data_IF_253184619409
#
_entry.id   IF_253184619409
#
_cell.length_a   1.000
_cell.length_b   1.000
_cell.length_c   1.000
_cell.angle_alpha   90.00
_cell.angle_beta   90.00
_cell.angle_gamma   90.00
#
_symmetry.space_group_name_H-M   'P 1'
#
loop_
_entity.id
_entity.type
_entity.pdbx_description
1 polymer ?
#
# COMPACT_ATOMS: atom_id res chain seq x y z
N UNK A 1 12.38 -1.32 -69.54
CA UNK A 1 11.51 -1.89 -68.76
C UNK A 1 13.14 -2.08 -67.98
N UNK A 2 13.67 -0.96 -66.97
CA UNK A 2 13.79 -1.32 -65.62
C UNK A 2 14.65 0.16 -65.00
N UNK A 3 14.25 0.43 -63.73
CA UNK A 3 15.37 1.65 -63.18
C UNK A 3 13.99 2.81 -63.01
N UNK A 4 12.75 2.39 -61.93
CA UNK A 4 12.28 3.64 -61.60
C UNK A 4 12.09 3.36 -59.95
N UNK A 5 11.94 1.90 -59.63
CA UNK A 5 11.33 1.43 -58.49
C UNK A 5 12.79 1.14 -57.00
N UNK A 6 13.81 1.79 -57.31
CA UNK A 6 15.19 1.64 -56.63
C UNK A 6 15.12 2.64 -55.75
N UNK A 7 14.66 4.07 -56.74
CA UNK A 7 15.18 6.02 -56.09
C UNK A 7 14.20 6.23 -55.21
N UNK A 8 12.93 6.22 -54.89
CA UNK A 8 11.90 6.89 -54.11
C UNK A 8 11.86 5.43 -52.98
N UNK A 9 12.06 4.03 -53.01
CA UNK A 9 12.77 3.65 -51.50
C UNK A 9 13.71 4.24 -51.08
N UNK A 10 14.97 4.32 -51.56
CA UNK A 10 16.26 4.65 -50.82
C UNK A 10 16.34 6.19 -49.93
N UNK A 11 15.16 7.26 -50.88
CA UNK A 11 14.83 8.57 -50.53
C UNK A 11 14.24 8.52 -48.87
N UNK A 12 13.25 7.74 -48.87
CA UNK A 12 12.32 7.40 -47.96
C UNK A 12 13.20 7.10 -46.49
N UNK A 13 13.55 5.70 -46.77
CA UNK A 13 14.89 5.40 -45.69
C UNK A 13 15.32 6.42 -45.40
N UNK A 14 16.08 6.90 -46.40
CA UNK A 14 16.85 8.10 -45.83
C UNK A 14 16.36 9.63 -45.39
N UNK A 15 14.99 9.90 -45.44
CA UNK A 15 14.74 10.68 -44.68
C UNK A 15 13.95 10.10 -43.41
N UNK A 16 13.59 8.61 -43.37
CA UNK A 16 13.17 8.66 -41.93
C UNK A 16 14.49 8.52 -41.38
N UNK A 17 15.97 7.91 -41.80
CA UNK A 17 17.20 7.78 -40.87
C UNK A 17 17.23 8.78 -40.36
N UNK A 18 17.55 10.49 -41.26
CA UNK A 18 17.76 11.23 -40.56
C UNK A 18 16.98 11.60 -39.39
N UNK A 19 15.15 11.32 -39.22
CA UNK A 19 14.25 11.57 -38.88
C UNK A 19 14.18 11.16 -37.63
N UNK A 20 14.76 9.81 -37.61
CA UNK A 20 15.08 8.94 -36.11
C UNK A 20 16.34 9.92 -35.79
N UNK A 21 17.73 10.03 -36.60
CA UNK A 21 18.99 10.54 -36.29
C UNK A 21 18.42 11.83 -34.99
N UNK A 22 17.66 12.77 -36.03
CA UNK A 22 17.35 13.68 -35.42
C UNK A 22 16.62 13.40 -34.03
N UNK A 23 16.13 12.77 -33.75
CA UNK A 23 14.94 12.33 -32.43
C UNK A 23 15.85 11.09 -31.53
N UNK A 24 16.74 10.61 -31.90
CA UNK A 24 17.65 10.09 -31.12
C UNK A 24 19.06 10.91 -30.76
N UNK A 25 19.12 12.25 -31.37
CA UNK A 25 19.97 13.48 -30.81
C UNK A 25 18.95 13.92 -29.96
N UNK A 26 18.11 14.24 -29.95
CA UNK A 26 17.05 14.92 -28.84
C UNK A 26 16.97 14.60 -27.86
N UNK A 27 16.70 12.94 -28.01
CA UNK A 27 15.99 12.66 -26.62
C UNK A 27 17.75 11.96 -26.14
N UNK A 28 18.97 11.84 -26.66
CA UNK A 28 20.09 11.70 -25.79
C UNK A 28 20.19 12.78 -25.36
N UNK A 29 20.45 13.62 -25.45
CA UNK A 29 20.13 14.99 -24.83
C UNK A 29 19.34 14.95 -23.43
N UNK A 30 18.35 14.50 -23.70
CA UNK A 30 17.47 14.38 -22.98
C UNK A 30 17.25 13.23 -21.59
N UNK A 31 18.89 12.25 -21.86
CA UNK A 31 19.13 11.39 -21.01
C UNK A 31 19.80 12.23 -20.06
N UNK A 32 19.29 11.97 -18.76
CA UNK A 32 19.93 12.06 -17.02
C UNK A 32 20.48 10.88 -16.45
N UNK A 33 21.14 10.29 -16.07
CA UNK A 33 22.13 9.42 -15.48
C UNK A 33 21.55 8.24 -16.04
N UNK A 34 21.11 8.19 -17.48
CA UNK A 34 20.16 6.62 -17.95
C UNK A 34 19.40 6.55 -17.96
N UNK A 35 18.59 7.28 -17.46
CA UNK A 35 16.70 7.75 -17.54
C UNK A 35 16.47 8.22 -18.64
N UNK A 36 15.43 8.00 -19.69
CA UNK A 36 14.74 8.80 -20.23
C UNK A 36 13.20 8.82 -19.70
N UNK A 37 12.97 10.14 -19.41
CA UNK A 37 11.67 10.69 -19.24
C UNK A 37 10.28 10.80 -20.41
N UNK A 38 9.36 10.68 -20.65
CA UNK A 38 8.34 11.16 -22.01
C UNK A 38 7.27 11.17 -21.14
N UNK A 39 6.74 12.78 -21.31
CA UNK A 39 5.34 13.33 -20.74
C UNK A 39 4.61 13.80 -21.96
N UNK A 40 3.37 13.80 -21.33
CA UNK A 40 2.21 14.53 -22.34
C UNK A 40 2.11 14.24 -23.83
N UNK A 41 3.27 13.63 -24.06
CA UNK A 41 2.67 13.26 -25.41
C UNK A 41 1.96 12.78 -26.50
N UNK A 42 1.14 13.50 -26.68
CA UNK A 42 -0.14 12.98 -27.81
C UNK A 42 0.06 12.21 -28.74
N UNK A 43 1.25 12.76 -29.64
CA UNK A 43 1.70 11.58 -30.60
C UNK A 43 2.89 10.67 -30.76
N UNK A 44 2.69 10.39 -29.44
CA UNK A 44 3.49 9.07 -29.15
C UNK A 44 3.11 8.13 -29.76
N UNK A 45 3.77 7.57 -30.99
CA UNK A 45 3.28 6.57 -31.72
C UNK A 45 4.08 4.94 -31.59
N UNK A 46 5.37 5.17 -31.93
CA UNK A 46 6.24 4.31 -31.71
C UNK A 46 7.41 4.97 -30.55
N UNK A 47 8.48 4.07 -30.08
CA UNK A 47 9.39 3.88 -29.43
C UNK A 47 10.55 3.09 -30.25
N UNK A 48 10.27 3.05 -31.43
CA UNK A 48 11.69 2.49 -32.11
C UNK A 48 13.37 2.69 -31.59
N UNK A 49 13.10 4.17 -31.67
CA UNK A 49 14.30 4.95 -31.35
C UNK A 49 15.41 4.56 -29.97
N UNK A 50 14.16 3.65 -29.28
CA UNK A 50 14.84 3.35 -28.18
C UNK A 50 16.04 2.09 -28.13
N UNK A 51 16.27 1.60 -29.52
CA UNK A 51 16.61 0.25 -29.59
C UNK A 51 18.43 1.02 -29.79
N UNK A 52 18.66 2.27 -30.02
CA UNK A 52 20.15 2.88 -30.36
C UNK A 52 20.53 3.26 -29.19
N UNK A 53 19.75 3.30 -28.33
CA UNK A 53 20.31 4.40 -26.52
C UNK A 53 20.96 3.22 -25.64
N UNK A 54 22.25 2.63 -26.29
CA UNK A 54 23.22 1.67 -25.55
C UNK A 54 23.22 2.12 -23.87
N UNK A 55 23.28 3.19 -23.41
CA UNK A 55 23.22 3.59 -22.41
C UNK A 55 22.01 3.60 -21.47
N UNK A 56 21.05 3.45 -22.22
CA UNK A 56 19.44 3.96 -21.91
C UNK A 56 19.23 2.47 -20.37
N UNK A 57 18.79 2.88 -19.26
CA UNK A 57 18.33 1.58 -17.92
C UNK A 57 17.37 2.27 -17.65
N UNK A 58 17.03 3.39 -17.76
CA UNK A 58 15.13 3.48 -16.98
C UNK A 58 14.89 4.17 -18.01
N UNK A 59 13.76 3.46 -18.55
CA UNK A 59 12.32 4.19 -18.99
C UNK A 59 11.41 4.74 -18.57
N UNK A 60 11.04 6.15 -18.43
CA UNK A 60 9.59 6.38 -17.81
C UNK A 60 8.78 7.35 -19.02
N UNK A 61 7.79 6.60 -19.24
CA UNK A 61 6.43 7.11 -20.13
C UNK A 61 5.42 7.49 -19.31
N UNK A 62 4.95 8.83 -19.13
CA UNK A 62 3.81 9.27 -18.56
C UNK A 62 2.85 9.94 -19.14
N UNK A 63 1.67 9.75 -18.96
CA UNK A 63 0.28 10.26 -19.45
C UNK A 63 0.30 10.49 -21.11
N UNK A 64 0.97 9.17 -21.77
CA UNK A 64 0.81 9.35 -23.19
C UNK A 64 -0.55 8.79 -23.84
N UNK A 65 -1.14 9.03 -24.83
CA UNK A 65 -2.82 8.73 -24.56
C UNK A 65 -2.67 7.99 -26.09
N UNK A 66 -1.42 7.46 -26.83
CA UNK A 66 -0.98 6.84 -28.11
C UNK A 66 -0.41 6.35 -28.21
N UNK A 67 -0.04 5.37 -27.55
CA UNK A 67 1.04 4.44 -27.25
C UNK A 67 0.48 3.25 -27.72
N UNK A 68 0.31 2.88 -29.37
CA UNK A 68 0.04 1.89 -30.12
C UNK A 68 0.17 1.04 -31.26
N UNK A 69 1.65 1.45 -31.28
CA UNK A 69 2.28 0.42 -31.82
C UNK A 69 3.80 0.37 -31.37
N UNK A 70 4.03 -0.15 -30.34
CA UNK A 70 5.14 -0.36 -30.64
C UNK A 70 5.84 -1.36 -31.31
N UNK A 71 6.65 -0.96 -32.20
CA UNK A 71 7.57 -2.11 -32.96
C UNK A 71 8.03 -2.77 -32.30
N UNK A 72 8.83 -3.62 -32.73
CA UNK A 72 9.70 -4.69 -32.17
C UNK A 72 11.13 -3.87 -31.47
N UNK A 73 10.57 -3.35 -30.23
CA UNK A 73 11.54 -2.87 -29.27
C UNK A 73 12.51 -3.68 -28.64
N UNK A 74 14.04 -3.50 -29.06
CA UNK A 74 14.94 -4.59 -28.41
C UNK A 74 15.99 -3.56 -27.80
N UNK A 75 16.15 -4.06 -26.34
CA UNK A 75 17.19 -3.48 -25.69
C UNK A 75 17.48 -4.17 -24.41
N UNK A 76 19.04 -4.55 -24.72
CA UNK A 76 20.12 -4.89 -23.90
C UNK A 76 20.29 -3.96 -22.13
N UNK A 77 19.84 -2.69 -22.03
CA UNK A 77 20.51 -1.83 -21.59
C UNK A 77 19.36 -1.27 -20.63
N UNK A 78 18.41 -1.77 -21.17
CA UNK A 78 16.73 -0.80 -20.25
C UNK A 78 16.62 -2.02 -19.11
N UNK A 79 16.89 -1.84 -18.01
CA UNK A 79 16.80 -2.84 -16.48
C UNK A 79 15.28 -2.13 -16.02
N UNK A 80 14.43 -1.34 -16.12
CA UNK A 80 13.74 -0.28 -15.15
C UNK A 80 12.88 0.18 -16.20
N UNK A 81 11.31 0.13 -15.88
CA UNK A 81 10.42 1.00 -16.92
C UNK A 81 9.17 0.98 -16.28
N UNK A 82 8.54 2.09 -16.40
CA UNK A 82 7.49 3.20 -15.83
C UNK A 82 7.25 3.79 -16.64
N UNK A 83 5.56 3.04 -16.45
CA UNK A 83 4.14 3.73 -17.53
C UNK A 83 3.51 4.30 -16.59
N UNK A 84 2.80 5.48 -16.57
CA UNK A 84 2.02 5.91 -16.16
C UNK A 84 0.97 6.86 -16.73
N UNK A 85 -0.47 6.46 -16.69
CA UNK A 85 -1.44 6.98 -17.00
C UNK A 85 -1.41 6.87 -18.67
N UNK A 86 -0.54 5.43 -19.02
CA UNK A 86 -0.62 5.20 -20.18
C UNK A 86 -1.91 4.37 -20.99
N UNK A 87 -2.03 4.00 -21.97
CA UNK A 87 -2.83 3.29 -23.02
C UNK A 87 -2.35 2.28 -23.53
N UNK A 88 -1.48 1.94 -22.90
CA UNK A 88 -0.75 0.55 -23.55
C UNK A 88 -1.31 -0.82 -23.63
N UNK A 89 -1.77 -1.27 -24.67
CA UNK A 89 -2.61 -2.11 -24.33
C UNK A 89 -2.29 -3.48 -24.27
N UNK A 90 -0.94 -3.97 -24.50
CA UNK A 90 -0.06 -5.27 -24.12
C UNK A 90 1.53 -5.13 -24.27
N UNK A 91 2.08 -5.92 -24.11
CA UNK A 91 3.84 -6.29 -23.91
C UNK A 91 3.83 -6.88 -25.34
N UNK A 92 3.20 -7.28 -26.32
CA UNK A 92 3.79 -8.27 -26.91
C UNK A 92 5.16 -7.87 -27.89
N UNK A 93 5.02 -6.42 -28.58
CA UNK A 93 5.96 -6.13 -29.29
C UNK A 93 7.50 -5.63 -28.58
N UNK A 94 7.54 -5.29 -26.99
CA UNK A 94 8.27 -5.14 -26.54
C UNK A 94 9.15 -5.95 -25.77
N UNK A 95 10.80 -5.99 -26.32
CA UNK A 95 11.79 -7.09 -25.97
C UNK A 95 12.91 -6.65 -25.13
N UNK A 96 12.99 -6.31 -23.88
CA UNK A 96 13.72 -5.75 -22.82
C UNK A 96 14.23 -7.31 -22.38
N UNK A 97 15.31 -7.63 -22.72
CA UNK A 97 16.34 -8.92 -22.56
C UNK A 97 16.72 -8.90 -20.67
N UNK A 98 17.04 -7.78 -20.22
CA UNK A 98 17.58 -7.57 -18.60
C UNK A 98 16.35 -6.87 -17.90
N UNK A 99 15.30 -6.90 -18.57
CA UNK A 99 14.19 -6.31 -17.56
C UNK A 99 13.95 -6.61 -16.11
N UNK A 100 14.32 -5.90 -15.18
CA UNK A 100 14.20 -6.66 -13.26
C UNK A 100 13.02 -5.99 -12.47
N UNK A 101 12.60 -4.35 -13.33
CA UNK A 101 11.37 -3.87 -12.55
C UNK A 101 10.46 -3.17 -13.44
N UNK A 102 9.27 -3.42 -13.61
CA UNK A 102 8.17 -2.70 -14.57
C UNK A 102 6.77 -2.43 -13.26
N UNK A 103 6.67 -0.73 -13.34
CA UNK A 103 5.90 -0.28 -13.00
C UNK A 103 4.61 0.22 -13.78
N UNK A 104 3.66 -0.35 -13.77
CA UNK A 104 2.11 0.07 -14.61
C UNK A 104 1.52 0.74 -13.41
N UNK A 105 1.16 2.02 -13.34
CA UNK A 105 0.23 3.25 -12.44
C UNK A 105 -0.96 3.46 -13.73
N UNK A 106 -2.04 3.23 -13.40
CA UNK A 106 -3.15 4.23 -14.20
C UNK A 106 -3.28 3.79 -15.52
N UNK A 107 -3.09 2.07 -15.75
CA UNK A 107 -3.37 2.26 -16.83
C UNK A 107 -5.04 0.75 -17.12
N UNK A 108 -5.72 1.93 -18.01
CA UNK A 108 -7.08 1.21 -17.99
C UNK A 108 -7.22 -0.46 -18.35
N UNK A 109 -6.43 -0.93 -19.26
CA UNK A 109 -7.06 -1.90 -20.25
C UNK A 109 -5.37 -3.21 -20.54
N UNK A 110 -4.54 -3.24 -19.37
CA UNK A 110 -3.61 -3.94 -19.39
C UNK A 110 -3.67 -5.30 -19.52
N UNK A 111 -3.49 -6.16 -20.46
CA UNK A 111 -3.60 -7.35 -20.98
C UNK A 111 -2.12 -7.85 -20.17
N UNK A 112 -1.90 -8.51 -19.23
CA UNK A 112 -0.27 -8.66 -18.83
C UNK A 112 0.10 -10.31 -19.20
N UNK A 113 -0.75 -10.94 -20.18
CA UNK A 113 -0.17 -12.45 -20.46
C UNK A 113 1.05 -12.12 -20.99
N UNK A 114 1.37 -10.77 -21.84
CA UNK A 114 2.58 -11.46 -22.70
C UNK A 114 3.80 -10.66 -21.76
N UNK A 115 3.64 -10.42 -20.40
CA UNK A 115 4.68 -10.20 -19.53
C UNK A 115 5.64 -11.36 -19.20
N UNK A 116 4.99 -12.46 -19.41
CA UNK A 116 6.03 -13.96 -18.96
C UNK A 116 7.08 -13.97 -19.71
N UNK A 117 7.32 -13.65 -20.55
CA UNK A 117 8.96 -13.61 -21.91
C UNK A 117 9.69 -12.66 -20.80
N UNK A 118 9.67 -11.77 -19.58
CA UNK A 118 10.39 -11.11 -18.29
C UNK A 118 10.70 -12.00 -17.32
N UNK A 119 11.79 -13.00 -17.56
CA UNK A 119 12.06 -14.18 -16.96
C UNK A 119 13.06 -13.42 -15.64
N UNK A 120 13.30 -12.53 -15.86
CA UNK A 120 14.89 -11.69 -14.61
C UNK A 120 13.74 -10.10 -13.87
N UNK A 121 12.43 -10.51 -13.66
CA UNK A 121 11.18 -9.62 -13.07
C UNK A 121 11.59 -9.72 -11.94
N UNK A 122 12.37 -9.14 -11.01
CA UNK A 122 11.95 -9.22 -9.60
C UNK A 122 11.36 -8.32 -9.13
N UNK A 123 10.49 -7.41 -9.53
CA UNK A 123 9.85 -5.75 -8.91
C UNK A 123 8.79 -5.82 -10.20
N UNK A 124 7.67 -6.11 -9.82
CA UNK A 124 6.44 -5.91 -10.33
C UNK A 124 5.23 -5.22 -9.61
N UNK A 125 4.69 -3.68 -10.25
CA UNK A 125 4.23 -2.87 -9.99
C UNK A 125 2.50 -2.94 -10.93
N UNK A 126 1.25 -3.24 -10.15
CA UNK A 126 -0.06 -3.45 -11.32
C UNK A 126 -0.49 -2.78 -10.62
N UNK A 127 -1.25 -1.40 -11.04
CA UNK A 127 -2.59 -0.99 -10.15
C UNK A 127 -2.79 0.67 -10.55
N UNK A 128 -4.06 0.88 -9.80
CA UNK A 128 -4.71 2.12 -10.38
C UNK A 128 -4.16 2.98 -9.06
N UNK A 129 -3.30 4.33 -9.38
CA UNK A 129 -2.88 5.95 -8.63
C UNK A 129 -4.47 6.22 -9.05
N UNK A 130 -5.41 6.38 -8.05
CA UNK A 130 -6.01 7.89 -7.69
C UNK A 130 -7.52 7.46 -9.04
N UNK A 131 -8.35 6.35 -8.73
CA UNK A 131 -9.44 6.37 -9.12
C UNK A 131 -10.55 7.11 -7.80
N UNK A 132 -11.26 7.57 -8.32
CA UNK A 132 -12.59 8.06 -7.50
C UNK A 132 -13.24 6.94 -7.90
N UNK A 133 -13.58 6.41 -6.76
CA UNK A 133 -14.18 4.96 -6.43
C UNK A 133 -15.21 4.59 -6.73
N UNK A 134 -16.11 5.87 -6.87
CA UNK A 134 -17.35 5.77 -7.94
C UNK A 134 -18.06 5.05 -9.57
N UNK A 135 -16.53 4.80 -9.90
CA UNK A 135 -16.62 4.89 -11.15
C UNK A 135 -16.20 2.99 -11.43
N UNK A 136 -15.80 2.27 -10.74
CA UNK A 136 -15.56 1.16 -10.95
C UNK A 136 -16.48 0.24 -11.26
N UNK A 137 -17.70 0.67 -11.80
CA UNK A 137 -18.42 -0.70 -11.99
C UNK A 137 -17.88 -1.53 -13.42
N UNK A 138 -17.34 -0.62 -13.86
CA UNK A 138 -16.80 -1.39 -15.65
C UNK A 138 -15.44 -1.43 -15.84
N UNK A 139 -14.75 -1.54 -15.05
CA UNK A 139 -13.11 -2.13 -14.58
C UNK A 139 -13.11 -3.74 -14.86
N UNK A 140 -12.47 -3.78 -16.10
CA UNK A 140 -12.05 -5.59 -15.84
C UNK A 140 -10.76 -6.02 -15.46
N UNK A 141 -10.75 -6.78 -14.11
CA UNK A 141 -9.36 -6.60 -13.71
C UNK A 141 -8.51 -7.96 -14.26
N UNK A 142 -7.42 -7.19 -13.89
CA UNK A 142 -6.48 -8.23 -14.65
C UNK A 142 -6.07 -9.42 -14.02
N UNK A 143 -6.17 -10.61 -14.86
CA UNK A 143 -6.21 -11.69 -14.83
C UNK A 143 -4.64 -11.70 -14.83
N UNK A 144 -4.35 -12.55 -13.18
CA UNK A 144 -3.11 -12.94 -12.55
C UNK A 144 -2.30 -13.65 -12.77
N UNK A 145 -3.53 -15.37 -13.17
CA UNK A 145 -2.82 -16.49 -13.09
C UNK A 145 -1.04 -16.56 -13.91
N UNK A 146 -0.38 -15.39 -15.17
CA UNK A 146 0.30 -15.78 -15.41
C UNK A 146 1.50 -15.09 -14.09
N UNK A 147 0.84 -14.81 -13.15
CA UNK A 147 2.25 -14.46 -12.56
C UNK A 147 2.51 -15.48 -11.76
N UNK A 148 1.77 -16.91 -11.45
CA UNK A 148 2.54 -17.93 -11.04
C UNK A 148 3.60 -18.58 -11.32
N UNK A 149 4.35 -18.14 -12.46
CA UNK A 149 5.42 -18.25 -13.40
C UNK A 149 6.59 -17.94 -12.70
N UNK A 150 6.41 -16.50 -12.35
CA UNK A 150 7.56 -14.93 -11.98
C UNK A 150 7.91 -15.69 -10.80
N UNK A 151 8.62 -17.39 -10.54
CA UNK A 151 9.30 -17.55 -9.07
C UNK A 151 10.39 -17.05 -8.37
N UNK A 152 10.88 -15.79 -9.06
CA UNK A 152 12.19 -15.16 -8.67
C UNK A 152 11.94 -14.13 -8.25
N UNK A 153 10.62 -13.34 -8.54
CA UNK A 153 9.70 -11.78 -7.75
C UNK A 153 9.73 -11.70 -6.54
N UNK A 154 10.52 -10.63 -6.42
CA UNK A 154 11.07 -10.28 -4.99
C UNK A 154 9.92 -9.44 -4.64
N UNK A 155 9.43 -8.31 -5.22
CA UNK A 155 8.89 -7.77 -4.79
C UNK A 155 7.51 -7.42 -6.11
N UNK A 156 6.40 -7.28 -5.44
CA UNK A 156 4.74 -7.66 -5.63
C UNK A 156 3.91 -6.19 -5.23
N UNK A 157 3.48 -5.21 -5.93
CA UNK A 157 1.88 -4.14 -5.92
C UNK A 157 1.46 -4.48 -6.74
N UNK A 158 0.18 -5.07 -6.36
CA UNK A 158 -1.07 -5.64 -6.55
C UNK A 158 -2.05 -3.80 -5.95
N UNK A 159 -2.18 -3.31 -5.40
CA UNK A 159 -2.97 -2.72 -4.64
C UNK A 159 -3.77 -2.06 -5.70
N UNK A 160 -4.93 -1.87 -5.23
CA UNK A 160 -6.20 -0.90 -6.27
C UNK A 160 -6.75 -1.71 -7.29
N UNK A 161 -6.83 -3.14 -7.29
CA UNK A 161 -7.56 -4.10 -7.70
C UNK A 161 -8.51 -4.95 -7.06
N UNK A 162 -9.49 -4.01 -7.16
CA UNK A 162 -10.91 -4.81 -6.46
C UNK A 162 -11.05 -5.83 -6.84
N UNK A 163 -11.35 -6.90 -6.23
CA UNK A 163 -11.73 -8.19 -6.08
C UNK A 163 -11.07 -9.29 -6.65
N UNK A 164 -9.43 -9.33 -6.72
CA UNK A 164 -8.57 -9.72 -7.08
C UNK A 164 -8.42 -10.85 -6.81
N UNK A 165 -8.36 -12.32 -7.68
CA UNK A 165 -8.18 -13.46 -7.08
C UNK A 165 -6.65 -13.67 -6.81
N UNK A 166 -6.19 -14.03 -5.72
CA UNK A 166 -4.68 -13.83 -5.50
C UNK A 166 -4.31 -15.38 -5.11
N UNK A 167 -5.05 -16.96 -5.49
CA UNK A 167 -4.93 -18.29 -5.54
C UNK A 167 -3.41 -18.22 -6.28
N UNK A 168 -2.92 -17.33 -7.52
CA UNK A 168 -1.93 -17.48 -8.40
C UNK A 168 -0.67 -16.91 -7.59
N UNK A 169 -0.70 -16.78 -6.52
CA UNK A 169 0.65 -15.93 -5.85
C UNK A 169 1.15 -16.90 -4.84
N UNK A 170 0.45 -18.24 -4.65
CA UNK A 170 1.18 -19.33 -3.95
C UNK A 170 2.30 -19.74 -4.23
N UNK A 171 3.03 -19.65 -5.36
CA UNK A 171 3.87 -20.06 -5.70
C UNK A 171 5.25 -19.07 -5.85
N UNK A 172 5.24 -17.68 -5.01
CA UNK A 172 6.13 -17.04 -5.45
C UNK A 172 6.71 -16.28 -4.00
N UNK A 173 7.57 -17.61 -3.74
CA UNK A 173 7.96 -18.09 -2.51
C UNK A 173 8.90 -16.85 -2.05
N UNK A 174 9.98 -16.84 -3.59
CA UNK A 174 10.76 -15.41 -3.06
C UNK A 174 10.45 -13.84 -2.58
N UNK A 175 9.06 -13.47 -2.73
CA UNK A 175 8.48 -12.44 -2.41
C UNK A 175 8.89 -11.95 -0.99
N UNK A 176 9.37 -10.93 -0.98
CA UNK A 176 9.91 -10.00 0.84
C UNK A 176 8.84 -9.03 0.88
N UNK A 177 8.44 -8.25 -0.04
CA UNK A 177 7.24 -7.45 -0.82
C UNK A 177 6.48 -7.68 -1.24
N UNK A 178 5.01 -7.53 -0.33
CA UNK A 178 3.60 -7.85 -0.91
C UNK A 178 2.68 -6.55 -0.44
N UNK A 179 2.52 -5.56 -1.98
CA UNK A 179 1.00 -4.87 -1.60
C UNK A 179 -0.30 -5.40 -1.95
N UNK A 180 -1.42 -5.44 -1.67
CA UNK A 180 -2.29 -5.76 -1.77
C UNK A 180 -3.80 -4.43 -1.77
N UNK A 181 -3.21 -3.70 -1.06
CA UNK A 181 -4.06 -2.57 -0.54
C UNK A 181 -5.33 -2.05 -1.12
N UNK A 182 -6.43 -1.94 -0.68
CA UNK A 182 -7.52 -1.70 -1.74
C UNK A 182 -7.78 -2.34 -2.65
N UNK A 183 -7.72 -4.01 -2.55
CA UNK A 183 -7.96 -4.83 -3.19
C UNK A 183 -9.90 -5.90 -2.77
N UNK A 184 -10.41 -4.97 -1.80
CA UNK A 184 -11.70 -5.80 -1.81
C UNK A 184 -11.72 -7.28 -1.35
N UNK A 185 -10.31 -7.76 -0.65
CA UNK A 185 -10.26 -9.28 -0.18
C UNK A 185 -10.79 -9.64 0.82
N UNK A 186 -10.82 -10.82 1.12
CA UNK A 186 -11.70 -11.75 2.14
C UNK A 186 -11.02 -12.56 2.68
N UNK A 187 -10.54 -13.62 2.10
CA UNK A 187 -9.35 -14.82 2.16
C UNK A 187 -8.29 -14.62 1.50
N UNK A 188 -7.44 -14.96 2.41
CA UNK A 188 -5.62 -14.75 2.15
C UNK A 188 -4.65 -15.90 2.62
N UNK A 189 -5.78 -17.04 2.33
CA UNK A 189 -4.64 -18.35 2.16
C UNK A 189 -3.61 -18.54 1.05
N UNK A 190 -3.70 -17.95 0.38
CA UNK A 190 -2.77 -17.85 -0.93
C UNK A 190 -1.12 -17.63 -0.26
N UNK A 191 -1.54 -16.82 0.81
CA UNK A 191 -0.09 -16.23 1.51
C UNK A 191 0.78 -17.03 2.41
N UNK A 192 0.14 -18.35 2.90
CA UNK A 192 0.64 -19.10 3.90
C UNK A 192 1.65 -19.88 3.00
N UNK A 193 2.40 -19.81 1.94
CA UNK A 193 3.55 -20.68 1.46
C UNK A 193 4.64 -19.45 1.29
N UNK A 194 4.29 -17.54 1.18
CA UNK A 194 5.11 -17.00 1.07
C UNK A 194 6.26 -16.06 2.07
N UNK A 195 7.06 -17.55 2.72
CA UNK A 195 7.62 -17.54 3.97
C UNK A 195 8.48 -16.49 4.14
N UNK A 196 9.00 -15.78 3.06
CA UNK A 196 10.17 -14.96 3.04
C UNK A 196 9.64 -13.51 3.37
N UNK A 197 8.07 -13.53 3.35
CA UNK A 197 7.55 -11.97 3.26
C UNK A 197 8.55 -11.00 4.50
N UNK A 198 9.01 -9.88 4.12
CA UNK A 198 9.26 -8.89 5.63
C UNK A 198 8.52 -7.87 5.17
N UNK A 199 7.62 -7.35 4.07
CA UNK A 199 6.70 -6.35 4.38
C UNK A 199 5.37 -6.89 3.93
N UNK A 200 4.15 -7.23 4.26
CA UNK A 200 3.13 -6.84 3.84
C UNK A 200 1.65 -5.68 4.24
N UNK A 201 1.59 -5.48 2.70
CA UNK A 201 0.47 -4.09 3.15
C UNK A 201 -0.87 -4.71 2.26
N UNK A 202 -1.75 -5.36 3.48
CA UNK A 202 -3.39 -5.54 3.29
C UNK A 202 -4.38 -4.26 4.03
N UNK A 203 -3.92 -3.64 4.10
CA UNK A 203 -5.54 -2.01 4.24
C UNK A 203 -6.47 -2.09 3.57
N UNK A 204 -7.49 -1.56 3.87
CA UNK A 204 -8.84 -1.54 3.03
C UNK A 204 -8.94 -2.36 2.19
N UNK A 205 -9.26 -3.45 3.24
CA UNK A 205 -9.78 -4.59 2.81
C UNK A 205 -11.00 -5.43 3.29
N UNK A 206 -11.30 -6.43 3.53
CA UNK A 206 -12.40 -7.28 3.76
C UNK A 206 -12.15 -8.38 4.86
N UNK A 207 -11.08 -8.48 5.05
CA UNK A 207 -10.05 -9.52 5.82
C UNK A 207 -10.78 -10.20 7.24
N UNK A 208 -11.20 -11.20 7.52
CA UNK A 208 -11.57 -11.42 8.81
C UNK A 208 -10.39 -12.43 9.45
N UNK A 209 -9.76 -13.04 8.71
CA UNK A 209 -9.14 -14.63 9.34
C UNK A 209 -7.81 -14.50 8.46
N UNK A 210 -7.00 -14.38 9.74
CA UNK A 210 -5.43 -14.05 9.57
C UNK A 210 -4.67 -15.46 9.66
N UNK A 211 -5.26 -16.59 9.87
CA UNK A 211 -4.47 -17.84 9.91
C UNK A 211 -3.19 -17.85 8.81
N UNK A 212 -3.60 -17.53 7.54
CA UNK A 212 -2.35 -17.58 6.11
C UNK A 212 -1.54 -17.15 7.10
N UNK A 213 -0.79 -16.13 8.06
CA UNK A 213 -0.04 -15.52 8.13
C UNK A 213 0.83 -16.15 9.24
N UNK A 214 0.43 -16.98 9.70
CA UNK A 214 0.84 -18.34 11.05
C UNK A 214 2.47 -18.20 10.95
N UNK A 215 2.93 -18.51 9.55
CA UNK A 215 4.36 -19.09 9.35
C UNK A 215 5.10 -17.86 8.58
N UNK A 216 4.77 -16.76 8.20
CA UNK A 216 5.86 -15.47 8.00
C UNK A 216 6.50 -14.57 8.98
N UNK A 217 7.20 -15.90 9.44
CA UNK A 217 7.71 -15.50 10.77
C UNK A 217 8.96 -13.92 10.20
N UNK A 218 8.92 -13.97 9.63
CA UNK A 218 9.97 -13.13 8.63
C UNK A 218 9.25 -11.89 8.46
N UNK A 219 8.03 -11.66 8.92
CA UNK A 219 7.56 -10.16 8.55
C UNK A 219 8.30 -9.46 9.69
N UNK A 220 8.61 -8.33 9.18
CA UNK A 220 9.17 -6.81 9.96
C UNK A 220 7.70 -5.88 9.89
N UNK A 221 7.11 -5.84 8.79
CA UNK A 221 5.74 -4.97 8.72
C UNK A 221 4.85 -5.34 7.84
N UNK A 222 3.88 -5.35 8.72
CA UNK A 222 2.28 -5.38 8.38
C UNK A 222 2.04 -4.50 8.96
N UNK A 223 1.09 -3.94 7.87
CA UNK A 223 -0.71 -3.17 7.41
C UNK A 223 -1.60 -3.85 7.28
N UNK A 224 -2.63 -3.76 8.28
CA UNK A 224 -4.04 -4.45 8.38
C UNK A 224 -5.14 -3.27 8.46
N UNK A 225 -5.04 -2.12 8.42
CA UNK A 225 -5.94 -1.17 8.63
C UNK A 225 -7.25 -1.17 8.18
N UNK A 226 -8.31 -0.41 8.52
CA UNK A 226 -9.28 -1.25 7.89
C UNK A 226 -9.56 -2.00 7.33
N UNK A 227 -10.10 -3.22 8.19
CA UNK A 227 -10.47 -4.58 7.98
C UNK A 227 -11.67 -4.80 8.68
N UNK A 228 -11.60 -6.29 8.78
CA UNK A 228 -12.92 -6.95 9.97
C UNK A 228 -12.02 -7.68 10.88
N UNK A 229 -11.22 -7.45 11.07
CA UNK A 229 -10.03 -8.49 11.85
C UNK A 229 -10.75 -8.53 13.50
N UNK A 230 -10.89 -9.30 14.35
CA UNK A 230 -11.29 -9.74 15.57
C UNK A 230 -10.45 -10.47 16.46
N UNK A 231 -9.92 -10.98 15.68
CA UNK A 231 -8.86 -12.32 16.26
C UNK A 231 -7.49 -12.09 15.61
N UNK A 232 -6.00 -11.77 16.67
CA UNK A 232 -4.84 -11.60 16.17
C UNK A 232 -4.10 -12.46 16.64
N UNK A 233 -4.31 -13.54 17.04
CA UNK A 233 -4.03 -14.85 18.04
C UNK A 233 -2.00 -15.08 17.07
N UNK A 234 -3.06 -15.06 16.02
CA UNK A 234 -2.13 -15.85 15.21
C UNK A 234 -0.45 -14.44 15.16
N UNK A 235 -0.58 -13.57 15.24
CA UNK A 235 0.94 -12.11 15.46
C UNK A 235 1.44 -12.79 16.88
N UNK A 236 1.44 -13.62 17.46
CA UNK A 236 2.01 -14.21 18.47
C UNK A 236 3.36 -14.85 18.16
N UNK A 237 3.65 -15.14 17.03
CA UNK A 237 4.46 -16.13 16.28
C UNK A 237 5.72 -14.97 15.26
N UNK A 238 5.06 -13.95 15.10
CA UNK A 238 5.87 -12.86 14.34
C UNK A 238 6.83 -11.75 14.81
N UNK A 239 7.38 -13.02 15.41
CA UNK A 239 8.35 -11.99 16.75
C UNK A 239 9.37 -10.75 15.78
N UNK A 240 9.52 -10.82 14.95
CA UNK A 240 10.27 -9.96 14.17
C UNK A 240 9.41 -9.14 13.84
N UNK A 241 8.66 -8.11 13.99
CA UNK A 241 7.53 -7.60 13.69
C UNK A 241 8.16 -6.11 14.22
N UNK A 242 8.06 -5.11 13.41
CA UNK A 242 8.93 -3.95 13.83
C UNK A 242 7.91 -2.91 13.74
N UNK A 243 6.76 -2.77 12.59
CA UNK A 243 5.73 -2.01 12.40
C UNK A 243 4.61 -3.25 12.40
N UNK A 244 3.34 -2.46 13.44
CA UNK A 244 2.35 -3.37 13.43
C UNK A 244 0.97 -1.87 12.80
N UNK A 245 0.44 -2.02 12.19
CA UNK A 245 -1.16 -1.28 11.87
C UNK A 245 -2.04 -1.83 12.34
N UNK A 246 -3.04 -1.94 12.70
CA UNK A 246 -4.54 -2.62 12.91
C UNK A 246 -5.42 -2.04 12.75
N UNK A 247 -5.38 -0.42 13.17
CA UNK A 247 -6.50 0.74 12.60
C UNK A 247 -7.79 0.23 12.34
N UNK A 248 -8.85 0.67 12.77
CA UNK A 248 -10.36 0.32 11.82
C UNK A 248 -10.70 -0.99 11.72
N UNK A 249 -10.25 -1.69 12.76
CA UNK A 249 -10.94 -3.42 13.25
C UNK A 249 -12.11 -3.23 14.35
N UNK A 250 -12.20 -4.54 14.57
CA UNK A 250 -12.71 -5.09 15.23
C UNK A 250 -12.10 -5.99 16.66
N UNK A 251 -10.54 -5.46 17.10
CA UNK A 251 -10.46 -6.34 18.03
C UNK A 251 -10.47 -6.18 19.30
N UNK A 252 -10.76 -6.98 19.96
CA UNK A 252 -10.90 -6.55 21.71
C UNK A 252 -9.63 -6.66 22.53
N UNK A 253 -8.93 -7.84 22.00
CA UNK A 253 -8.01 -8.51 22.45
C UNK A 253 -6.60 -8.55 22.21
N UNK A 254 -5.87 -8.04 23.25
CA UNK A 254 -4.36 -7.57 22.15
C UNK A 254 -3.07 -8.82 23.28
N UNK A 255 -3.18 -9.97 23.99
CA UNK A 255 -2.61 -10.18 24.97
C UNK A 255 -1.70 -11.03 23.54
N UNK A 256 -1.82 -11.15 22.28
CA UNK A 256 -0.48 -11.65 21.39
C UNK A 256 0.28 -10.67 21.17
N UNK A 257 0.36 -9.23 21.44
CA UNK A 257 1.12 -8.30 21.22
C UNK A 257 2.11 -8.36 22.40
N UNK A 258 2.32 -8.74 23.55
CA UNK A 258 3.04 -9.11 24.52
C UNK A 258 4.60 -9.69 23.51
N UNK A 259 4.15 -10.92 22.76
CA UNK A 259 4.99 -11.48 22.47
C UNK A 259 6.24 -10.88 20.86
N UNK A 260 5.63 -9.73 21.14
CA UNK A 260 6.12 -8.85 19.64
C UNK A 260 7.21 -7.42 20.79
N UNK A 261 8.10 -8.05 20.99
CA UNK A 261 9.44 -7.12 21.88
C UNK A 261 9.96 -6.44 20.79
N UNK A 262 10.05 -6.61 19.49
CA UNK A 262 11.02 -6.10 18.29
C UNK A 262 9.58 -4.82 18.19
N UNK A 263 8.42 -4.48 18.08
CA UNK A 263 7.60 -3.59 18.19
C UNK A 263 8.32 -2.00 18.08
N UNK A 264 8.45 -1.39 17.18
CA UNK A 264 8.86 0.25 17.52
C UNK A 264 7.41 1.11 16.87
N UNK A 265 6.49 0.10 16.11
CA UNK A 265 5.71 1.25 15.41
C UNK A 265 4.49 0.78 15.48
N UNK A 266 3.17 0.93 16.37
CA UNK A 266 2.05 0.35 16.80
C UNK A 266 0.85 1.32 17.19
N UNK A 267 0.37 0.87 15.53
CA UNK A 267 -1.38 2.19 15.17
C UNK A 267 -2.53 0.75 15.55
N UNK A 268 -3.35 0.94 16.64
CA UNK A 268 -4.29 0.33 17.03
C UNK A 268 -5.31 1.00 17.39
N UNK A 269 -5.87 2.62 16.59
CA UNK A 269 -6.71 2.88 17.00
C UNK A 269 -8.17 2.48 16.09
N UNK A 270 -9.17 3.11 16.56
CA UNK A 270 -10.66 2.96 16.07
C UNK A 270 -10.79 0.88 16.49
N UNK A 271 -10.24 0.06 17.15
CA UNK A 271 -10.78 -0.83 17.74
C UNK A 271 -11.42 -0.62 18.86
N UNK A 272 -11.46 -2.21 19.51
CA UNK A 272 -12.71 -1.78 20.49
C UNK A 272 -11.99 -2.57 21.96
N UNK A 273 -10.31 -2.63 21.91
CA UNK A 273 -9.69 -2.89 23.22
C UNK A 273 -10.07 -2.60 24.21
N UNK A 274 -9.88 -3.11 25.41
CA UNK A 274 -10.21 -3.47 26.82
C UNK A 274 -9.06 -3.14 27.51
N UNK A 275 -8.41 -3.64 27.28
CA UNK A 275 -6.87 -4.07 27.96
C UNK A 275 -5.58 -4.05 27.33
N UNK A 276 -4.70 -2.46 28.32
CA UNK A 276 -3.76 -2.34 27.33
C UNK A 276 -2.38 -3.03 27.99
N UNK A 277 -2.22 -3.59 29.46
CA UNK A 277 -1.19 -4.29 29.29
C UNK A 277 -0.49 -5.23 28.65
N UNK A 278 -0.77 -5.88 27.80
CA UNK A 278 -0.06 -6.90 26.86
C UNK A 278 1.09 -5.76 26.16
N UNK A 279 0.55 -4.31 26.21
CA UNK A 279 1.59 -3.59 25.26
C UNK A 279 2.69 -2.25 25.97
N UNK A 280 1.90 -2.36 27.26
CA UNK A 280 2.41 -0.96 28.30
C UNK A 280 4.65 -1.64 28.67
N UNK A 281 4.58 -2.70 28.41
CA UNK A 281 6.09 -3.33 28.62
C UNK A 281 7.00 -3.08 27.55
N UNK A 282 6.38 -3.02 26.56
CA UNK A 282 7.38 -2.28 25.14
C UNK A 282 7.54 -0.94 25.60
N UNK A 283 8.67 -0.69 26.10
CA UNK A 283 9.43 0.95 26.74
C UNK A 283 10.20 1.43 25.19
N UNK A 284 9.64 1.13 24.44
CA UNK A 284 10.73 1.88 22.87
C UNK A 284 9.77 1.95 22.08
N UNK A 285 8.39 2.36 21.81
CA UNK A 285 7.97 2.73 20.74
C UNK A 285 8.01 4.19 20.28
N UNK A 286 8.80 4.00 18.89
CA UNK A 286 8.89 5.75 18.52
C UNK A 286 7.69 6.25 18.25
N UNK A 287 6.62 5.63 17.49
CA UNK A 287 5.22 5.82 17.46
C UNK A 287 3.76 5.08 17.76
N UNK A 288 3.35 5.68 18.79
CA UNK A 288 2.42 4.52 19.74
C UNK A 288 0.57 5.30 19.74
N UNK A 289 0.19 4.97 19.23
CA UNK A 289 -1.50 5.04 18.62
C UNK A 289 -2.22 4.11 18.51
N UNK A 290 -2.95 4.28 20.38
CA UNK A 290 -4.21 4.14 20.45
C UNK A 290 -6.02 4.37 20.54
N UNK A 291 -5.91 5.93 20.00
CA UNK A 291 -7.00 6.29 19.81
C UNK A 291 -8.54 6.10 19.31
N UNK A 292 -9.21 6.64 20.32
CA UNK A 292 -10.61 6.13 19.26
C UNK A 292 -11.28 4.67 19.56
N UNK A 293 -10.53 3.86 20.40
CA UNK A 293 -11.14 2.49 21.03
C UNK A 293 -12.29 2.56 21.39
N UNK A 294 -13.26 1.32 20.93
CA UNK A 294 -14.39 1.51 21.57
C UNK A 294 -15.24 0.57 22.61
N UNK A 295 -15.07 1.37 23.83
CA UNK A 295 -15.17 1.22 24.92
C UNK A 295 -16.14 0.15 25.59
N UNK A 296 -16.48 -0.89 25.84
CA UNK A 296 -17.04 -1.70 26.58
C UNK A 296 -17.70 -1.47 27.73
N UNK A 297 -18.85 -1.67 28.71
CA UNK A 297 -20.03 -0.83 29.06
C UNK A 297 -18.73 -1.14 30.37
N UNK A 298 -17.90 -1.60 30.79
CA UNK A 298 -17.12 -1.67 32.62
C UNK A 298 -15.53 -0.83 32.36
N UNK A 299 -15.51 0.36 32.80
CA UNK A 299 -14.12 0.87 32.70
C UNK A 299 -14.09 1.12 34.23
N UNK A 300 -13.87 0.11 35.24
CA UNK A 300 -13.52 0.31 36.55
C UNK A 300 -11.66 -0.13 36.41
N UNK A 301 -11.61 -0.87 35.38
CA UNK A 301 -10.12 -1.40 35.78
C UNK A 301 -9.37 -0.73 34.48
N UNK A 302 -9.54 0.20 34.08
CA UNK A 302 -8.37 1.18 32.62
C UNK A 302 -7.62 2.07 33.32
N UNK A 303 -7.39 2.63 34.32
CA UNK A 303 -7.38 3.72 34.81
C UNK A 303 -6.01 3.75 36.18
N UNK A 304 -5.75 2.56 36.42
CA UNK A 304 -5.31 2.64 37.84
C UNK A 304 -3.72 2.89 37.58
N UNK A 305 -2.94 2.95 36.48
CA UNK A 305 -1.68 2.30 35.92
C UNK A 305 -0.96 2.69 34.93
N UNK A 306 -0.91 4.80 34.71
CA UNK A 306 0.03 5.01 33.34
C UNK A 306 0.86 6.13 34.31
N UNK A 307 2.09 5.58 33.56
CA UNK A 307 3.31 7.14 34.20
C UNK A 307 3.73 7.19 32.90
N UNK A 308 3.40 8.60 32.52
CA UNK A 308 3.80 9.60 31.91
C UNK A 308 2.94 9.86 30.56
N UNK A 309 2.61 11.02 30.09
CA UNK A 309 2.14 11.31 28.67
C UNK A 309 1.42 10.29 27.93
N UNK A 310 -0.21 10.19 28.23
CA UNK A 310 -1.29 9.89 27.72
C UNK A 310 -2.14 10.58 26.71
N UNK A 311 -1.67 10.29 25.44
CA UNK A 311 -3.12 10.88 24.24
C UNK A 311 -3.89 9.91 24.30
N UNK A 312 -5.16 10.31 25.03
CA UNK A 312 -6.64 9.57 24.94
C UNK A 312 -7.65 10.19 24.17
N UNK A 313 -7.80 9.98 22.99
CA UNK A 313 -9.31 10.51 22.32
C UNK A 313 -10.55 9.57 22.70
N UNK A 314 -11.51 9.64 23.42
CA UNK A 314 -12.41 9.07 23.81
C UNK A 314 -13.78 9.66 22.65
N UNK A 315 -13.95 9.17 22.05
CA UNK A 315 -15.18 9.44 21.30
C UNK A 315 -16.63 9.05 21.76
N UNK A 316 -17.27 9.28 22.69
CA UNK A 316 -18.71 9.32 23.08
C UNK A 316 -20.09 9.27 21.94
N UNK A 317 -20.75 8.27 22.00
CA UNK A 317 -21.75 7.98 21.67
C UNK A 317 -23.03 8.06 22.39
N UNK A 318 -23.92 8.81 22.11
CA UNK A 318 -25.47 8.98 23.23
C UNK A 318 -26.61 7.78 24.13
N UNK A 319 -25.36 7.00 24.12
CA UNK A 319 -25.90 5.80 24.89
C UNK A 319 -25.16 5.71 26.70
N UNK A 320 -24.07 5.93 26.40
CA UNK A 320 -22.71 5.81 27.55
C UNK A 320 -22.67 6.48 28.64
N UNK A 321 -24.05 6.93 29.07
CA UNK A 321 -24.13 7.75 30.50
C UNK A 321 -23.77 6.75 31.74
N UNK A 322 -23.07 5.27 31.67
CA UNK A 322 -22.22 4.78 32.35
C UNK A 322 -20.96 4.64 32.78
N UNK A 323 -20.40 5.14 31.86
CA UNK A 323 -18.83 5.22 31.34
C UNK A 323 -18.37 6.43 32.22
N UNK A 324 -18.92 7.48 32.29
CA UNK A 324 -17.94 8.88 32.96
C UNK A 324 -17.60 8.73 34.44
N UNK A 325 -18.71 8.22 35.29
CA UNK A 325 -18.31 8.01 36.84
C UNK A 325 -16.54 6.82 36.86
N UNK A 326 -16.81 5.96 35.89
CA UNK A 326 -15.79 4.90 36.22
C UNK A 326 -14.45 6.10 35.29
N UNK A 327 -14.32 6.90 34.03
CA UNK A 327 -13.41 7.62 33.84
C UNK A 327 -13.02 8.39 34.64
N UNK A 328 -13.81 9.02 35.66
CA UNK A 328 -13.72 9.85 36.48
C UNK A 328 -12.83 9.31 37.60
N UNK A 329 -13.10 8.17 37.99
CA UNK A 329 -12.62 7.40 39.38
C UNK A 329 -11.24 7.16 39.19
N UNK A 330 -10.83 6.71 37.88
CA UNK A 330 -9.30 6.19 37.11
C UNK A 330 -8.52 7.58 37.17
N UNK A 331 -9.46 8.75 36.59
CA UNK A 331 -8.26 9.79 36.64
C UNK A 331 -7.87 10.38 37.62
N UNK A 332 -8.61 10.48 38.85
CA UNK A 332 -8.68 10.45 40.06
C UNK A 332 -7.49 9.90 40.94
N UNK A 333 -7.04 8.52 40.35
CA UNK A 333 -5.93 7.95 40.81
C UNK A 333 -4.58 8.34 40.51
N UNK A 334 -4.12 9.47 39.38
CA UNK A 334 -3.01 9.62 38.58
C UNK A 334 -2.62 10.90 39.43
N UNK A 335 -1.26 10.44 40.05
CA UNK A 335 0.03 11.43 40.85
C UNK A 335 0.07 12.55 39.87
N UNK A 336 1.00 12.13 38.23
CA UNK A 336 1.16 13.33 37.46
C UNK A 336 0.60 13.02 35.93
N UNK A 337 -0.11 13.58 36.13
CA UNK A 337 -0.97 13.81 34.63
C UNK A 337 -0.98 15.18 34.18
N UNK A 338 -0.09 15.07 32.51
CA UNK A 338 0.21 16.40 32.47
C UNK A 338 -0.56 16.96 31.29
N UNK A 339 -1.61 16.23 30.47
CA UNK A 339 -2.18 16.96 29.31
C UNK A 339 -3.42 15.09 29.15
N UNK A 340 -4.76 15.49 29.25
CA UNK A 340 -5.61 15.12 28.79
C UNK A 340 -6.73 15.56 27.58
N UNK A 341 -6.54 15.20 26.49
CA UNK A 341 -7.35 15.60 25.55
C UNK A 341 -8.76 14.78 25.34
N UNK A 342 -9.88 15.29 24.94
CA UNK A 342 -11.04 14.29 25.27
C UNK A 342 -11.71 14.95 24.16
N UNK A 343 -12.24 14.64 23.20
CA UNK A 343 -13.01 14.94 21.85
C UNK A 343 -14.10 13.68 21.85
N UNK A 344 -15.69 14.69 22.26
CA UNK A 344 -16.84 14.01 21.98
C UNK A 344 -17.31 14.63 20.88
N UNK A 345 -18.30 13.52 20.25
CA UNK A 345 -19.15 13.84 18.97
C UNK A 345 -20.34 14.01 19.59
N UNK A 346 -20.71 15.09 20.28
CA UNK A 346 -22.70 15.53 20.85
C UNK A 346 -22.85 16.06 20.03
N UNK A 347 -24.15 15.50 19.59
CA UNK A 347 -25.55 16.29 19.13
C UNK A 347 -25.37 17.38 19.36
N UNK A 348 -25.35 17.66 20.95
CA UNK A 348 -26.19 18.96 21.32
C UNK A 348 -24.39 19.16 22.68
N UNK A 349 -24.19 20.84 22.27
CA UNK A 349 -23.18 21.20 22.70
C UNK A 349 -23.05 21.08 24.41
N UNK A 350 -24.46 21.19 24.93
CA UNK A 350 -24.37 21.56 26.55
C UNK A 350 -24.53 19.55 27.17
N UNK A 351 -24.30 18.57 26.62
CA UNK A 351 -24.09 17.50 26.89
C UNK A 351 -22.45 17.36 27.59
N UNK A 352 -21.75 17.79 26.25
CA UNK A 352 -20.42 18.01 26.22
C UNK A 352 -19.60 18.88 27.65
N UNK A 353 -20.08 19.66 27.57
CA UNK A 353 -19.52 20.66 28.69
C UNK A 353 -20.08 20.38 29.96
N UNK A 354 -21.08 19.54 30.37
CA UNK A 354 -21.55 18.59 31.31
C UNK A 354 -20.55 17.51 31.95
N UNK A 355 -20.61 16.37 30.66
CA UNK A 355 -19.62 15.51 30.87
C UNK A 355 -18.15 15.67 31.19
N UNK A 356 -17.56 16.94 30.59
CA UNK A 356 -16.27 17.21 30.43
C UNK A 356 -16.09 18.08 31.89
N UNK A 357 -17.22 18.68 32.76
CA UNK A 357 -17.13 19.34 34.02
C UNK A 357 -17.55 17.76 35.03
N UNK A 358 -17.89 17.34 34.53
CA UNK A 358 -17.95 15.65 35.62
C UNK A 358 -16.69 15.49 35.85
N UNK A 359 -15.89 15.22 34.73
CA UNK A 359 -14.32 14.71 35.16
C UNK A 359 -13.49 15.45 35.65
N UNK A 360 -13.48 16.74 35.57
CA UNK A 360 -12.22 17.48 36.45
C UNK A 360 -12.83 18.55 37.32
N UNK A 361 -13.01 17.95 39.03
CA UNK A 361 -12.81 18.99 39.54
C UNK A 361 -11.35 19.63 40.09
N UNK A 362 -11.38 20.71 39.93
CA UNK A 362 -10.35 21.86 40.08
C UNK A 362 -9.12 21.97 38.80
N UNK A 363 -9.45 23.14 38.09
CA UNK A 363 -8.04 23.50 37.61
C UNK A 363 -7.22 22.26 36.38
N UNK A 364 -7.35 22.70 35.34
CA UNK A 364 -7.05 22.93 34.19
C UNK A 364 -7.89 23.67 32.67
N UNK A 365 -7.18 24.62 32.29
CA UNK A 365 -7.89 25.06 30.92
C UNK A 365 -8.32 24.11 30.23
N UNK A 366 -9.98 24.54 30.20
CA UNK A 366 -10.32 23.94 28.70
C UNK A 366 -10.52 24.65 27.57
N UNK A 367 -9.39 24.74 26.60
CA UNK A 367 -9.84 25.33 25.29
C UNK A 367 -11.02 24.78 24.45
N UNK A 368 -11.80 25.43 23.88
CA UNK A 368 -13.05 25.03 23.33
C UNK A 368 -12.11 25.04 21.62
N UNK A 369 -11.97 23.98 21.29
CA UNK A 369 -11.65 23.90 19.83
C UNK A 369 -13.01 23.71 18.96
N UNK A 370 -13.41 24.88 18.51
CA UNK A 370 -14.60 24.67 17.41
C UNK A 370 -14.92 23.33 16.39
#
# INVERSE_FOLDING_TARGET
>A
MGNCVSQQKDKSLEQASKYNQKMINLYQDLIIDGCLEIQNNQELQSLDFIDDLMDLKDLEIHQCRNVIKCPKIHSQSITRVFFSFCQINNFRDIEFENLELINFCGNKKSNFQDIAKFQKLKKLQIGYENLNLNSISSLTYPNISILSQFINLEQLDLSFNPNIKIAPLSNLVQLTYLSLAYCQIQEISALSTIINLKNLFLYKNDITNLAALSKLINLQKLYLGDNQVSDIQVLRSLRNLQYLEVSNNKICWISPLKELTNLIDLNLSHNAIIDIEPVKLHRYFNNYKINNQRIPTRLDLLLSNIIKSFEMQITYRKHMKYGISSIRKGLNQQKCLINVYISAQCTKNEQFTTIVASLFESSNSVENCQ
#
